data_IF_684206491852
#
_entry.id   IF_684206491852
#
_cell.length_a   1.000
_cell.length_b   1.000
_cell.length_c   1.000
_cell.angle_alpha   90.00
_cell.angle_beta   90.00
_cell.angle_gamma   90.00
#
_symmetry.space_group_name_H-M   'P 1'
#
loop_
_entity.id
_entity.type
_entity.pdbx_description
1 polymer ?
#
# COMPACT_ATOMS: atom_id res chain seq x y z
N UNK A 1 -2.26 20.32 -12.51
CA UNK A 1 -0.86 19.97 -12.47
C UNK A 1 -0.46 19.62 -11.10
N UNK A 2 -0.35 18.09 -10.66
CA UNK A 2 0.05 18.34 -9.24
C UNK A 2 1.60 17.74 -8.80
N UNK A 3 2.22 17.50 -8.19
CA UNK A 3 3.57 17.28 -7.81
C UNK A 3 3.48 15.71 -7.07
N UNK A 4 3.91 14.85 -7.48
CA UNK A 4 3.07 13.44 -7.11
C UNK A 4 4.64 12.51 -6.43
N UNK A 5 4.73 12.14 -5.79
CA UNK A 5 6.07 10.72 -5.33
C UNK A 5 5.06 9.95 -5.34
N UNK A 6 6.01 8.41 -5.88
CA UNK A 6 5.76 7.40 -6.44
C UNK A 6 6.74 6.82 -5.69
N UNK A 7 6.14 5.62 -4.70
CA UNK A 7 6.99 4.28 -4.19
C UNK A 7 6.28 2.86 -4.61
N UNK A 8 6.99 2.06 -4.19
CA UNK A 8 6.48 0.48 -4.35
C UNK A 8 6.84 -0.46 -3.42
N UNK A 9 6.68 -1.95 -3.31
CA UNK A 9 7.96 -2.65 -2.80
C UNK A 9 7.72 -3.64 -3.71
N UNK A 10 7.28 -3.37 -4.92
CA UNK A 10 8.12 -4.68 -6.26
C UNK A 10 9.75 -4.49 -6.74
N UNK A 11 9.70 -3.29 -6.48
CA UNK A 11 10.97 -2.22 -6.80
C UNK A 11 10.65 -1.48 -7.97
N UNK A 12 11.66 -1.12 -8.25
CA UNK A 12 12.29 -0.05 -9.60
C UNK A 12 11.55 -0.40 -10.76
N UNK A 13 12.27 -1.46 -11.44
CA UNK A 13 11.66 -2.20 -12.49
C UNK A 13 10.60 -2.67 -12.80
N UNK A 14 9.60 -2.82 -11.56
CA UNK A 14 8.01 -3.47 -11.90
C UNK A 14 7.43 -2.43 -12.67
N UNK A 15 6.42 -3.46 -13.61
CA UNK A 15 5.42 -3.18 -14.16
C UNK A 15 4.57 -2.30 -13.67
N UNK A 16 4.28 -2.40 -12.61
CA UNK A 16 3.25 -1.93 -12.34
C UNK A 16 3.42 0.07 -11.71
N UNK A 17 4.14 -0.35 -11.23
CA UNK A 17 4.76 1.44 -10.95
C UNK A 17 5.28 2.39 -12.19
N UNK A 18 5.77 1.54 -12.98
CA UNK A 18 6.06 1.82 -14.04
C UNK A 18 4.78 2.41 -14.94
N UNK A 19 3.67 1.52 -14.83
CA UNK A 19 2.25 1.76 -15.69
C UNK A 19 1.92 3.40 -14.76
N UNK A 20 2.04 3.28 -13.55
CA UNK A 20 1.33 4.50 -12.55
C UNK A 20 1.91 5.58 -13.66
N UNK A 21 3.57 5.51 -13.24
CA UNK A 21 4.64 6.37 -13.66
C UNK A 21 3.72 7.62 -14.62
N UNK A 22 4.24 6.34 -15.71
CA UNK A 22 3.77 7.35 -16.91
C UNK A 22 2.30 7.55 -17.05
N UNK A 23 1.32 6.43 -16.84
CA UNK A 23 0.02 6.92 -17.00
C UNK A 23 0.05 8.67 -16.49
N UNK A 24 0.27 8.63 -15.03
CA UNK A 24 -0.16 10.31 -14.20
C UNK A 24 1.43 10.94 -15.27
N UNK A 25 2.19 11.18 -15.74
CA UNK A 25 3.13 11.96 -16.48
C UNK A 25 2.25 11.95 -17.76
N UNK A 26 1.68 10.90 -18.20
CA UNK A 26 0.55 11.35 -19.52
C UNK A 26 -0.39 12.59 -19.50
N UNK A 27 -0.96 12.50 -18.00
CA UNK A 27 -1.80 13.12 -17.43
C UNK A 27 -1.92 14.39 -17.94
N UNK A 28 -0.49 15.23 -17.10
CA UNK A 28 0.64 16.67 -17.29
C UNK A 28 0.70 16.54 -15.72
N UNK A 29 1.14 15.45 -14.96
CA UNK A 29 1.76 15.80 -13.82
C UNK A 29 3.22 15.40 -13.62
N UNK A 30 3.44 16.10 -12.60
CA UNK A 30 5.25 16.23 -12.31
C UNK A 30 5.04 14.69 -11.43
N UNK A 31 6.15 13.47 -11.74
CA UNK A 31 5.75 12.46 -11.18
C UNK A 31 7.62 12.38 -10.85
N UNK A 32 8.13 12.21 -9.37
CA UNK A 32 8.70 11.66 -9.11
C UNK A 32 8.78 10.10 -8.44
N UNK A 33 9.33 8.96 -8.86
CA UNK A 33 9.46 8.15 -8.45
C UNK A 33 10.95 7.66 -7.68
N UNK A 34 10.90 7.29 -6.64
CA UNK A 34 11.65 6.29 -5.81
C UNK A 34 11.21 5.36 -4.95
N UNK A 35 12.32 4.01 -5.54
CA UNK A 35 11.71 2.63 -5.14
C UNK A 35 12.78 2.09 -4.88
N UNK A 36 12.63 0.70 -4.09
CA UNK A 36 13.56 -0.31 -4.11
C UNK A 36 14.36 -1.17 -4.89
N UNK A 37 15.75 -0.83 -5.04
CA UNK A 37 16.61 -1.22 -5.79
C UNK A 37 16.09 -3.26 -6.20
N UNK A 38 15.18 -3.95 -5.58
CA UNK A 38 14.19 -5.20 -5.55
C UNK A 38 13.45 -5.02 -5.10
N UNK A 39 12.92 -6.16 -5.21
CA UNK A 39 11.42 -6.50 -4.33
C UNK A 39 11.95 -6.74 -2.86
N UNK A 40 10.73 -6.18 -2.42
CA UNK A 40 10.76 -6.06 -0.88
C UNK A 40 9.25 -6.60 0.06
N UNK A 41 8.62 -7.62 -0.43
CA UNK A 41 7.76 -8.19 0.04
C UNK A 41 7.65 -8.70 1.24
N UNK A 42 6.46 -8.19 1.79
CA UNK A 42 6.01 -8.94 3.45
C UNK A 42 7.36 -8.05 4.28
N UNK A 43 7.59 -6.68 3.65
CA UNK A 43 8.35 -6.11 4.95
C UNK A 43 7.92 -5.23 5.94
N UNK A 44 6.90 -5.26 5.73
CA UNK A 44 5.88 -4.06 6.98
C UNK A 44 6.80 -3.11 6.77
N UNK A 45 6.14 -2.23 7.55
CA UNK A 45 7.11 -0.62 8.25
C UNK A 45 8.19 -0.62 8.79
N UNK A 46 8.97 -0.84 8.06
CA UNK A 46 10.63 -1.59 8.54
C UNK A 46 11.35 -0.09 8.11
N UNK A 47 12.75 -0.05 8.90
CA UNK A 47 13.14 1.25 8.45
C UNK A 47 15.01 0.67 8.46
N UNK A 48 15.51 1.11 7.70
CA UNK A 48 17.01 0.42 7.62
C UNK A 48 18.00 1.77 8.16
N UNK A 49 18.23 0.93 9.95
CA UNK A 49 19.36 2.22 10.65
C UNK A 49 20.43 1.41 10.39
N UNK A 50 20.72 0.08 10.39
CA UNK A 50 21.66 -0.63 10.51
C UNK A 50 22.88 -0.50 9.29
N UNK A 51 22.43 0.31 8.59
CA UNK A 51 23.30 0.09 7.28
C UNK A 51 22.86 1.07 6.22
N UNK A 52 23.96 1.59 5.26
CA UNK A 52 23.62 3.15 4.80
C UNK A 52 22.93 2.49 3.84
N UNK A 53 22.43 3.49 3.45
CA UNK A 53 21.24 3.21 2.10
C UNK A 53 22.14 4.05 0.67
N UNK A 54 22.08 3.18 -0.54
CA UNK A 54 22.75 3.44 -1.56
C UNK A 54 21.46 3.61 -2.25
N UNK A 55 21.57 5.35 -3.77
CA UNK A 55 20.82 5.56 -4.21
C UNK A 55 21.05 5.68 -5.26
N UNK A 56 20.77 5.98 -6.33
CA UNK A 56 21.11 6.24 -8.14
C UNK A 56 20.11 6.26 -8.54
N UNK A 57 19.87 7.09 -9.77
CA UNK A 57 19.11 7.56 -10.72
C UNK A 57 18.80 6.24 -11.76
N UNK A 58 18.24 6.38 -12.46
CA UNK A 58 17.34 5.34 -13.37
C UNK A 58 16.92 6.28 -14.79
N UNK A 59 17.89 6.09 -15.31
CA UNK A 59 17.27 6.31 -17.02
C UNK A 59 16.32 5.43 -17.69
N UNK A 60 15.65 5.71 -18.68
CA UNK A 60 14.77 5.17 -20.20
C UNK A 60 13.88 3.91 -19.63
N UNK A 61 13.25 3.64 -18.26
CA UNK A 61 12.49 2.98 -18.27
C UNK A 61 11.15 3.66 -17.80
N UNK A 62 11.04 5.14 -17.63
CA UNK A 62 9.92 5.51 -17.49
C UNK A 62 10.03 6.88 -18.84
N UNK A 63 8.69 7.33 -19.37
CA UNK A 63 8.35 8.26 -19.81
C UNK A 63 10.04 9.51 -19.47
N UNK A 64 9.93 10.37 -20.13
CA UNK A 64 10.95 10.98 -20.48
C UNK A 64 10.82 12.45 -19.39
N UNK A 65 9.82 12.70 -18.92
CA UNK A 65 9.25 13.66 -18.28
C UNK A 65 9.04 13.10 -16.62
N UNK A 66 9.54 11.57 -16.56
CA UNK A 66 9.16 11.01 -14.76
C UNK A 66 11.10 11.08 -14.50
N UNK A 67 11.05 12.07 -13.13
CA UNK A 67 12.37 11.69 -12.49
C UNK A 67 12.56 10.20 -11.59
N UNK A 68 13.39 9.37 -11.93
CA UNK A 68 13.24 8.21 -10.84
C UNK A 68 14.63 7.91 -10.18
N UNK A 69 14.32 7.21 -9.40
CA UNK A 69 15.76 6.76 -8.52
C UNK A 69 15.55 5.46 -7.61
N UNK A 70 16.13 4.37 -8.11
CA UNK A 70 16.44 3.36 -7.33
C UNK A 70 17.27 3.52 -6.04
N UNK A 71 17.02 2.71 -4.52
CA UNK A 71 17.51 2.60 -2.88
C UNK A 71 17.48 1.30 -3.01
N UNK A 72 18.76 1.46 -2.27
CA UNK A 72 18.61 -0.10 -1.53
C UNK A 72 17.71 -0.53 0.17
N UNK A 73 17.14 0.53 0.23
CA UNK A 73 16.12 0.25 1.88
C UNK A 73 14.99 -0.12 1.49
N UNK A 74 13.92 -0.16 1.98
CA UNK A 74 12.54 -0.53 2.10
C UNK A 74 11.60 0.47 1.51
N UNK A 75 10.88 0.01 1.18
CA UNK A 75 9.59 1.35 0.92
C UNK A 75 9.53 2.70 1.53
N UNK A 76 9.01 2.15 2.64
CA UNK A 76 9.35 3.51 3.91
C UNK A 76 10.45 4.47 3.31
N UNK A 77 11.42 3.44 3.68
CA UNK A 77 13.03 4.07 3.54
C UNK A 77 12.90 5.41 2.15
N UNK A 78 12.41 4.43 1.45
CA UNK A 78 12.97 5.30 -0.51
C UNK A 78 12.08 6.49 -0.34
N UNK A 79 10.12 6.50 0.93
CA UNK A 79 9.96 7.93 0.79
C UNK A 79 10.76 8.81 1.75
N UNK A 80 11.18 8.81 2.75
CA UNK A 80 11.79 9.40 3.45
C UNK A 80 12.78 9.58 2.85
N UNK A 81 13.83 9.33 1.90
CA UNK A 81 14.70 9.79 0.82
C UNK A 81 14.28 10.64 0.09
N UNK A 82 13.28 10.14 -0.86
CA UNK A 82 12.79 10.90 -1.93
C UNK A 82 12.17 12.48 -1.00
N UNK A 83 11.72 12.77 0.13
CA UNK A 83 11.52 14.06 0.70
C UNK A 83 12.73 14.46 1.11
N UNK A 84 13.23 13.74 1.90
CA UNK A 84 15.03 14.71 2.08
C UNK A 84 15.78 14.99 1.37
N UNK A 85 16.00 13.92 0.31
CA UNK A 85 17.49 14.16 -0.94
C UNK A 85 16.84 14.34 -2.15
N UNK A 86 16.02 13.94 -2.38
CA UNK A 86 15.58 14.17 -3.82
C UNK A 86 14.72 15.15 -4.38
N UNK A 87 13.74 15.37 -3.75
CA UNK A 87 12.45 16.29 -4.00
C UNK A 87 12.72 17.79 -3.65
N UNK A 88 12.94 18.63 -5.04
CA UNK A 88 13.14 20.04 -4.27
C UNK A 88 12.14 20.73 -3.57
N UNK A 89 10.87 20.49 -3.63
CA UNK A 89 9.95 21.09 -3.57
C UNK A 89 8.47 19.39 -2.19
N UNK A 90 8.11 19.72 -1.35
CA UNK A 90 7.24 19.11 -0.62
C UNK A 90 6.34 18.55 -2.20
N UNK A 91 5.73 17.48 -2.26
CA UNK A 91 4.59 16.52 -3.26
C UNK A 91 3.55 17.02 -2.30
N UNK A 92 2.60 16.85 -3.39
CA UNK A 92 0.94 17.29 -3.24
C UNK A 92 0.79 16.08 -2.83
N UNK A 93 1.26 15.06 -2.84
CA UNK A 93 0.52 13.41 -2.64
C UNK A 93 1.37 12.32 -2.98
N UNK A 94 1.34 11.25 -2.00
CA UNK A 94 1.59 9.95 -2.03
C UNK A 94 1.16 9.11 -2.63
N UNK A 95 1.80 8.43 -3.71
CA UNK A 95 1.24 6.69 -4.57
C UNK A 95 2.57 6.06 -4.03
N UNK A 96 1.09 5.23 -3.79
CA UNK A 96 2.41 3.54 -3.59
C UNK A 96 1.76 2.57 -4.18
N UNK A 97 2.84 1.76 -5.25
CA UNK A 97 1.88 0.72 -6.19
C UNK A 97 2.49 0.87 -7.66
N UNK A 98 2.00 0.14 -8.87
CA UNK A 98 0.68 -0.87 -7.93
C UNK A 98 1.15 -2.09 -7.56
N UNK A 99 1.08 -2.35 -6.84
CA UNK A 99 1.76 -3.58 -5.96
C UNK A 99 0.69 -5.21 -7.08
N UNK A 100 1.74 -6.01 -7.51
CA UNK A 100 0.98 -7.33 -8.04
C UNK A 100 0.79 -8.27 -6.76
N UNK A 101 -0.64 -8.11 -6.25
CA UNK A 101 -1.13 -8.82 -5.38
C UNK A 101 -2.14 -8.08 -4.88
N UNK A 102 -3.04 -8.21 -3.88
CA UNK A 102 -3.82 -7.73 -3.13
C UNK A 102 -3.66 -7.12 -1.48
N UNK A 103 -3.76 -6.26 -1.38
CA UNK A 103 -3.24 -5.77 0.20
C UNK A 103 -5.05 -5.42 0.67
N UNK A 104 -5.24 -6.87 1.51
CA UNK A 104 -6.80 -6.97 1.76
C UNK A 104 -6.69 -6.87 3.53
N UNK A 105 -7.71 -6.64 4.14
CA UNK A 105 -7.80 -7.40 5.40
C UNK A 105 -7.04 -7.08 6.21
N UNK A 106 -5.78 -8.08 7.13
CA UNK A 106 -5.35 -7.89 7.85
C UNK A 106 -3.73 -8.03 6.79
N UNK A 107 -3.59 -8.33 5.78
CA UNK A 107 -2.36 -7.75 5.18
C UNK A 107 -2.00 -6.78 5.07
N UNK A 108 -2.65 -5.62 5.30
CA UNK A 108 -2.02 -4.38 4.93
C UNK A 108 -1.23 -4.33 6.12
N UNK A 109 -0.88 -5.21 7.23
CA UNK A 109 -0.08 -5.01 8.32
C UNK A 109 1.50 -5.41 8.22
N UNK A 110 1.45 -6.04 6.90
CA UNK A 110 2.33 -6.64 6.37
C UNK A 110 3.19 -6.22 5.06
N UNK A 111 2.18 -5.44 4.64
CA UNK A 111 2.32 -4.46 3.37
C UNK A 111 3.57 -3.44 3.27
N UNK A 112 4.11 -3.77 1.96
CA UNK A 112 5.16 -2.61 1.82
C UNK A 112 4.98 -1.63 1.27
N UNK A 113 3.70 -1.55 -0.07
CA UNK A 113 3.04 -1.09 -0.51
C UNK A 113 2.09 -0.07 0.23
N UNK A 114 1.64 -0.39 1.51
CA UNK A 114 0.90 0.04 2.71
C UNK A 114 1.86 1.20 3.17
N UNK A 115 2.89 0.74 3.68
CA UNK A 115 3.52 1.09 4.08
C UNK A 115 3.91 2.30 3.90
N UNK A 116 4.83 1.77 3.00
CA UNK A 116 4.95 3.57 1.71
C UNK A 116 4.14 4.60 2.04
N UNK A 117 2.49 4.17 1.28
CA UNK A 117 2.00 4.82 1.64
C UNK A 117 1.70 5.76 3.45
N UNK A 118 1.71 5.24 4.56
CA UNK A 118 1.52 5.65 5.41
C UNK A 118 2.49 6.10 5.93
N UNK A 119 4.17 5.84 5.24
CA UNK A 119 5.14 7.23 5.55
C UNK A 119 4.75 8.55 5.12
N UNK A 120 3.47 8.79 3.76
CA UNK A 120 3.49 9.98 3.47
C UNK A 120 2.63 10.97 4.70
N UNK A 121 2.55 9.88 4.89
CA UNK A 121 1.04 10.27 6.34
C UNK A 121 1.34 10.65 7.09
N UNK A 122 2.50 10.04 7.33
CA UNK A 122 3.00 10.49 8.37
C UNK A 122 3.86 12.01 8.68
N UNK A 123 4.51 12.07 6.89
CA UNK A 123 4.86 13.34 7.09
C UNK A 123 4.15 14.29 6.42
N UNK A 124 2.42 13.66 6.86
CA UNK A 124 1.73 14.93 6.89
C UNK A 124 1.06 15.52 5.27
N UNK A 125 1.19 14.41 4.38
CA UNK A 125 1.21 14.31 3.31
C UNK A 125 0.17 13.49 2.75
N UNK A 126 -1.70 13.58 2.34
CA UNK A 126 -2.08 12.80 1.20
C UNK A 126 -1.60 11.28 0.73
N UNK A 127 -1.63 10.52 0.68
CA UNK A 127 -1.48 8.90 0.05
C UNK A 127 -2.16 7.99 0.29
N UNK A 128 -2.09 7.05 -0.89
CA UNK A 128 -2.75 6.06 -1.52
C UNK A 128 -1.65 5.07 -1.97
N UNK A 129 -2.32 3.90 -1.39
CA UNK A 129 -1.73 2.52 -1.75
C UNK A 129 -2.35 1.98 -2.88
N UNK A 130 -2.52 1.44 -3.83
CA UNK A 130 -2.81 0.93 -5.11
C UNK A 130 -2.13 -0.72 -5.24
N UNK A 131 -3.28 -1.60 -5.65
CA UNK A 131 -2.86 -3.05 -5.58
C UNK A 131 -3.98 -3.45 -6.13
N UNK A 132 -3.27 -4.42 -7.59
CA UNK A 132 -4.13 -5.24 -8.37
C UNK A 132 -4.38 -6.82 -8.00
N UNK A 133 -5.70 -6.88 -6.94
CA UNK A 133 -5.97 -7.84 -6.21
C UNK A 133 -5.99 -9.57 -7.46
N UNK A 134 -4.45 -9.74 -8.11
CA UNK A 134 -4.23 -10.64 -8.22
C UNK A 134 -2.66 -11.37 -8.81
N UNK A 135 -2.35 -12.26 -8.65
CA UNK A 135 -0.76 -13.05 -8.74
C UNK A 135 -0.62 -13.49 -9.95
N UNK A 136 -1.65 -13.26 -10.72
CA UNK A 136 -1.27 -14.40 -12.65
C UNK A 136 -1.35 -13.09 -13.03
N UNK A 137 -1.99 -11.96 -13.73
CA UNK A 137 -2.97 -11.09 -14.28
C UNK A 137 -1.75 -9.68 -14.04
N UNK A 138 -1.48 -9.17 -15.07
CA UNK A 138 -0.53 -8.21 -14.77
C UNK A 138 -0.90 -6.73 -15.71
N UNK A 139 -2.38 -6.89 -15.90
CA UNK A 139 -3.17 -5.61 -16.76
C UNK A 139 -2.88 -4.43 -15.35
N UNK A 140 -2.24 -3.68 -15.76
CA UNK A 140 -2.12 -2.88 -14.53
C UNK A 140 -2.84 -1.17 -15.20
N UNK A 141 -2.85 -0.96 -15.92
CA UNK A 141 -3.94 -0.08 -16.70
C UNK A 141 -4.88 0.25 -16.12
N UNK A 142 -5.90 -0.52 -15.68
CA UNK A 142 -6.97 -0.12 -14.96
C UNK A 142 -6.86 0.59 -13.52
N UNK A 143 -5.88 0.04 -13.29
CA UNK A 143 -5.23 0.87 -11.84
C UNK A 143 -5.14 2.03 -11.83
N UNK A 144 -4.27 1.81 -12.64
CA UNK A 144 -3.53 3.61 -13.30
C UNK A 144 -3.92 4.87 -13.73
N UNK A 145 -5.16 4.38 -13.90
CA UNK A 145 -6.41 5.33 -14.50
C UNK A 145 -7.34 5.55 -13.41
N UNK A 146 -7.61 4.59 -12.61
CA UNK A 146 -8.34 5.14 -11.21
C UNK A 146 -7.71 5.91 -10.35
N UNK A 147 -6.06 6.23 -10.55
CA UNK A 147 -5.34 6.56 -9.74
C UNK A 147 -4.72 8.06 -10.27
N UNK A 148 -5.52 8.46 -11.76
CA UNK A 148 -5.97 9.39 -12.37
C UNK A 148 -7.24 10.07 -12.10
N UNK A 149 -8.05 9.54 -12.19
CA UNK A 149 -9.47 9.95 -11.63
C UNK A 149 -9.86 10.12 -10.00
N UNK A 150 -8.65 9.79 -9.52
CA UNK A 150 -9.16 9.75 -7.73
C UNK A 150 -8.15 11.07 -7.36
N UNK A 151 -7.22 11.07 -8.36
CA UNK A 151 -6.22 12.63 -8.15
C UNK A 151 -7.31 13.73 -7.42
N UNK A 152 -7.99 14.33 -8.39
CA UNK A 152 -8.94 15.23 -7.81
C UNK A 152 -9.50 15.24 -6.66
N UNK A 153 -9.96 14.30 -6.36
CA UNK A 153 -11.28 14.13 -5.36
C UNK A 153 -10.47 14.05 -3.29
N UNK A 154 -8.63 14.05 -3.82
CA UNK A 154 -7.79 13.94 -2.93
C UNK A 154 -7.77 15.63 -2.46
N UNK A 155 -7.98 16.42 -3.46
CA UNK A 155 -7.91 17.65 -2.85
C UNK A 155 -8.34 17.90 -1.92
N UNK A 156 -9.85 17.68 -1.74
CA UNK A 156 -10.82 18.52 -1.28
C UNK A 156 -10.41 18.23 0.48
N UNK A 157 -10.81 18.91 1.20
CA UNK A 157 -10.36 19.55 2.83
C UNK A 157 -10.67 18.09 3.69
N UNK A 158 -9.65 17.25 3.65
CA UNK A 158 -9.87 16.83 5.07
C UNK A 158 -9.53 16.83 6.01
N UNK A 159 -10.22 16.84 7.46
CA UNK A 159 -9.89 16.99 8.84
C UNK A 159 -8.51 16.79 9.21
N UNK A 160 -7.44 15.67 8.10
CA UNK A 160 -6.13 15.37 8.60
C UNK A 160 -5.85 14.68 6.86
N UNK A 161 -4.75 14.42 6.93
CA UNK A 161 -3.85 13.81 5.04
C UNK A 161 -4.69 12.71 5.03
N UNK A 162 -5.60 11.70 4.13
CA UNK A 162 -5.92 10.81 4.21
C UNK A 162 -4.71 9.61 3.91
N UNK A 163 -4.92 8.41 4.28
CA UNK A 163 -4.52 7.14 3.82
C UNK A 163 -5.26 6.65 3.47
N UNK A 164 -5.46 6.07 2.52
CA UNK A 164 -5.92 4.94 1.54
C UNK A 164 -5.48 4.00 0.79
N UNK A 165 -6.27 2.89 1.40
CA UNK A 165 -5.86 1.65 0.40
C UNK A 165 -6.69 1.45 -0.60
N UNK A 166 -6.25 1.27 -1.91
CA UNK A 166 -7.22 0.73 -2.76
C UNK A 166 -6.80 -0.78 -3.85
N UNK A 167 -8.10 -1.39 -3.74
CA UNK A 167 -7.88 -2.61 -4.58
C UNK A 167 -8.33 -2.30 -5.92
N UNK A 168 -7.63 -2.67 -6.92
CA UNK A 168 -8.30 -3.13 -8.18
C UNK A 168 -8.55 -4.71 -8.84
N UNK A 169 -9.83 -5.19 -8.81
CA UNK A 169 -10.34 -6.13 -9.08
C UNK A 169 -9.45 -6.82 -10.59
N UNK A 170 -9.09 -7.58 -10.80
CA UNK A 170 -8.06 -8.62 -11.69
C UNK A 170 -9.48 -8.98 -13.14
N UNK A 171 -10.20 -7.82 -13.85
CA UNK A 171 -11.12 -8.01 -14.20
C UNK A 171 -10.97 -6.65 -15.63
N UNK A 172 -11.77 -6.88 -16.64
CA UNK A 172 -11.68 -5.77 -17.39
C UNK A 172 -12.62 -4.88 -17.13
N UNK A 173 -12.06 -3.49 -17.54
CA UNK A 173 -12.39 -1.76 -16.77
C UNK A 173 -13.92 -2.08 -17.23
N UNK A 174 -14.72 -2.76 -18.34
CA UNK A 174 -15.79 -2.63 -18.34
C UNK A 174 -16.89 -3.84 -17.49
N UNK A 175 -16.08 -4.76 -16.81
CA UNK A 175 -16.61 -5.41 -15.69
C UNK A 175 -16.34 -5.05 -14.43
N UNK A 176 -15.82 -4.00 -13.96
CA UNK A 176 -15.73 -3.69 -12.52
C UNK A 176 -17.06 -2.75 -12.24
N UNK A 177 -17.73 -3.40 -11.03
CA UNK A 177 -18.97 -3.18 -10.63
C UNK A 177 -19.24 -1.83 -10.16
N UNK A 178 -18.03 -1.17 -9.60
CA UNK A 178 -18.32 0.21 -9.52
C UNK A 178 -16.99 0.69 -8.41
N UNK A 179 -16.97 1.36 -7.92
CA UNK A 179 -16.17 1.83 -6.44
C UNK A 179 -17.31 1.92 -4.89
N UNK A 180 -16.31 1.31 -4.02
CA UNK A 180 -16.90 1.00 -2.98
C UNK A 180 -15.73 1.54 -1.81
N UNK A 181 -16.57 2.87 -0.89
CA UNK A 181 -16.04 2.90 0.27
C UNK A 181 -16.17 1.86 1.26
N UNK A 182 -15.27 1.12 1.80
CA UNK A 182 -14.85 -0.36 2.59
C UNK A 182 -14.42 0.10 3.60
N UNK A 183 -14.45 -1.03 4.61
CA UNK A 183 -13.46 -0.94 6.00
C UNK A 183 -12.70 -2.12 6.03
N UNK A 184 -11.87 -2.31 6.45
CA UNK A 184 -10.38 -3.17 6.60
C UNK A 184 -11.24 -4.41 6.88
N UNK A 185 -11.24 -5.53 6.56
CA UNK A 185 -11.46 -7.05 6.41
C UNK A 185 -10.69 -7.32 7.26
N UNK A 186 -10.70 -8.92 7.57
CA UNK A 186 -10.39 -9.82 8.56
C UNK A 186 -9.41 -10.85 7.43
N UNK A 187 -8.26 -11.40 7.21
CA UNK A 187 -7.61 -12.56 6.56
C UNK A 187 -6.94 -12.98 7.76
N UNK A 188 -7.18 -14.45 7.91
CA UNK A 188 -6.20 -15.10 8.62
C UNK A 188 -5.76 -16.00 7.43
N UNK A 189 -4.61 -16.73 7.88
CA UNK A 189 -3.77 -17.64 7.17
C UNK A 189 -3.54 -18.87 8.44
N UNK A 190 -3.88 -20.68 7.60
CA UNK A 190 -3.96 -21.54 7.72
C UNK A 190 -2.60 -22.05 8.20
N UNK A 191 -1.46 -21.55 8.44
CA UNK A 191 0.04 -21.71 8.82
C UNK A 191 0.39 -22.98 8.39
N UNK A 192 1.22 -22.77 7.46
CA UNK A 192 2.06 -24.73 7.68
C UNK A 192 3.56 -24.90 7.29
N UNK A 193 4.39 -25.00 7.68
CA UNK A 193 5.95 -24.95 7.61
C UNK A 193 5.80 -26.07 7.06
N UNK A 194 6.51 -25.89 5.63
CA UNK A 194 7.13 -27.44 5.35
C UNK A 194 8.55 -27.29 5.46
N UNK A 195 8.73 -28.69 5.75
CA UNK A 195 10.19 -28.89 5.93
C UNK A 195 11.07 -29.58 4.71
N UNK A 196 12.26 -28.65 4.41
CA UNK A 196 13.03 -29.58 3.23
C UNK A 196 14.43 -29.78 3.61
N UNK A 197 15.47 -30.39 3.06
CA UNK A 197 16.66 -30.73 3.13
C UNK A 197 17.56 -29.90 2.12
N UNK A 198 18.41 -28.97 2.46
CA UNK A 198 19.69 -27.97 1.44
C UNK A 198 20.39 -29.64 1.20
N UNK A 199 21.56 -29.62 0.11
CA UNK A 199 21.70 -30.49 -0.47
C UNK A 199 23.15 -30.75 0.42
N UNK A 200 23.50 -30.25 1.50
CA UNK A 200 24.41 -30.06 2.32
C UNK A 200 23.50 -31.26 3.67
N UNK A 201 22.70 -31.49 3.40
CA UNK A 201 21.51 -32.28 4.78
C UNK A 201 20.84 -30.64 5.78
N UNK A 202 20.77 -29.43 5.79
CA UNK A 202 20.48 -29.11 7.11
C UNK A 202 19.49 -28.97 6.55
N UNK A 203 17.78 -28.79 7.75
CA UNK A 203 16.60 -28.58 7.44
C UNK A 203 16.28 -26.88 7.18
N UNK A 204 16.20 -26.83 6.31
CA UNK A 204 14.95 -25.49 6.58
C UNK A 204 13.65 -25.31 6.27
N UNK A 205 12.52 -24.36 6.19
CA UNK A 205 11.33 -24.41 6.41
C UNK A 205 10.78 -23.32 5.71
N UNK A 206 9.62 -23.56 4.60
CA UNK A 206 9.07 -22.93 3.84
C UNK A 206 7.40 -22.42 4.90
N UNK A 207 7.12 -21.44 4.61
CA UNK A 207 5.67 -20.54 5.52
C UNK A 207 4.87 -21.10 4.05
N UNK A 208 4.05 -21.97 4.18
CA UNK A 208 3.01 -22.00 3.46
C UNK A 208 1.67 -21.74 4.15
N UNK A 209 0.41 -21.43 3.45
CA UNK A 209 -0.54 -21.21 3.91
C UNK A 209 -1.83 -21.36 3.05
N UNK A 210 -2.85 -21.69 4.01
CA UNK A 210 -4.38 -21.12 2.86
C UNK A 210 -5.26 -20.39 3.63
N UNK A 211 -5.50 -19.46 2.61
CA UNK A 211 -6.90 -18.47 3.11
C UNK A 211 -7.41 -18.51 3.40
N UNK A 212 -8.34 -18.26 4.76
CA UNK A 212 -9.51 -18.31 5.62
C UNK A 212 -10.01 -16.63 4.98
N UNK A 213 -11.02 -16.55 4.59
CA UNK A 213 -11.33 -14.93 4.00
C UNK A 213 -12.94 -14.91 4.76
N UNK A 214 -13.42 -15.70 5.01
CA UNK A 214 -14.76 -15.84 5.57
C UNK A 214 -14.93 -16.00 7.13
N UNK A 215 -14.32 -14.79 8.07
CA UNK A 215 -13.97 -14.77 9.34
C UNK A 215 -14.94 -13.79 9.82
N UNK A 216 -15.67 -14.01 10.63
CA UNK A 216 -16.70 -13.45 11.25
C UNK A 216 -15.80 -11.98 12.07
N UNK A 217 -16.07 -11.18 12.20
CA UNK A 217 -15.59 -9.87 12.67
C UNK A 217 -16.36 -9.82 13.75
N UNK A 218 -16.07 -8.93 14.89
CA UNK A 218 -16.80 -8.13 15.79
C UNK A 218 -17.01 -6.70 15.20
N UNK A 219 -18.49 -6.25 15.61
CA UNK A 219 -18.48 -5.52 15.37
C UNK A 219 -18.26 -4.08 15.26
N UNK A 220 -17.65 -3.10 14.51
CA UNK A 220 -17.31 -2.29 15.17
C UNK A 220 -18.79 -1.14 15.17
N UNK A 221 -18.39 -0.76 16.72
CA UNK A 221 -19.72 0.23 16.78
C UNK A 221 -19.63 1.73 16.19
N UNK A 222 -18.27 1.89 15.91
CA UNK A 222 -18.20 3.14 15.25
C UNK A 222 -18.31 3.07 13.44
N UNK A 223 -18.55 2.16 13.06
CA UNK A 223 -18.74 1.96 11.47
C UNK A 223 -19.90 1.52 10.49
N UNK A 224 -20.46 2.06 10.16
CA UNK A 224 -21.98 1.42 9.77
C UNK A 224 -22.05 -0.40 9.29
N UNK A 225 -22.99 -1.05 10.14
CA UNK A 225 -23.08 -2.16 10.01
C UNK A 225 -23.10 -2.95 8.36
N UNK A 226 -23.70 -1.75 7.51
CA UNK A 226 -23.85 -1.82 5.74
C UNK A 226 -22.50 -1.62 5.22
N UNK A 227 -21.65 -1.01 5.87
CA UNK A 227 -20.29 -0.76 5.16
C UNK A 227 -19.45 -2.01 4.72
N UNK A 228 -19.65 -2.92 3.60
CA UNK A 228 -18.78 -3.96 3.25
C UNK A 228 -17.12 -3.74 3.50
N UNK A 229 -16.50 -4.88 3.90
CA UNK A 229 -15.06 -5.55 3.62
C UNK A 229 -14.30 -5.00 2.64
N UNK A 230 -13.30 -4.56 2.45
CA UNK A 230 -12.64 -4.63 1.37
C UNK A 230 -12.88 -6.17 0.80
N UNK A 231 -12.52 -7.27 1.07
CA UNK A 231 -12.60 -8.64 1.46
C UNK A 231 -14.12 -9.48 0.60
N UNK A 232 -14.78 -8.64 1.16
CA UNK A 232 -16.27 -8.75 0.48
C UNK A 232 -16.25 -7.96 -1.03
N UNK A 233 -16.17 -6.82 -0.84
CA UNK A 233 -16.28 -5.78 -2.35
C UNK A 233 -15.26 -6.06 -3.49
N UNK A 234 -13.82 -6.59 -2.96
CA UNK A 234 -13.54 -7.13 -3.82
C UNK A 234 -13.75 -8.70 -4.98
N UNK A 235 -14.52 -9.49 -4.14
CA UNK A 235 -14.87 -10.95 -4.94
C UNK A 235 -16.43 -10.03 -5.28
N UNK A 236 -17.21 -9.27 -5.33
CA UNK A 236 -17.95 -8.25 -6.15
C UNK A 236 -17.76 -7.79 -7.29
N UNK A 237 -16.27 -7.97 -7.45
CA UNK A 237 -15.65 -6.98 -8.53
C UNK A 237 -15.98 -5.44 -8.63
N UNK A 238 -15.91 -5.41 -7.15
CA UNK A 238 -15.95 -3.69 -6.71
C UNK A 238 -14.26 -3.34 -6.41
N UNK A 239 -14.17 -1.67 -7.22
CA UNK A 239 -12.81 -1.24 -6.78
C UNK A 239 -13.13 -1.03 -4.96
N UNK A 240 -11.68 -1.13 -4.13
CA UNK A 240 -12.08 -0.71 -2.86
C UNK A 240 -11.78 0.07 -2.69
N UNK A 241 -12.29 0.94 -1.64
CA UNK A 241 -11.15 2.32 -0.85
C UNK A 241 -11.44 2.37 0.52
N UNK A 242 -10.69 2.06 1.17
CA UNK A 242 -10.29 1.43 2.95
C UNK A 242 -9.41 2.82 3.01
N UNK A 243 -9.98 3.40 3.55
CA UNK A 243 -9.72 4.50 4.58
C UNK A 243 -8.64 3.74 5.89
N UNK A 244 -7.72 4.26 6.15
CA UNK A 244 -6.93 3.13 7.42
C UNK A 244 -6.35 4.64 7.94
N UNK A 245 -5.52 3.80 8.96
CA UNK A 245 -5.01 4.77 10.42
C UNK A 245 -3.11 4.18 10.68
N UNK A 246 -2.14 5.08 11.17
CA UNK A 246 -1.41 4.46 11.63
C UNK A 246 -1.34 4.48 13.57
N UNK A 247 -2.66 5.05 13.93
CA UNK A 247 -2.58 5.08 15.09
C UNK A 247 -3.73 3.57 15.57
N UNK A 248 -2.55 3.03 16.09
CA UNK A 248 -3.49 1.18 16.51
C UNK A 248 -3.78 1.38 18.27
N UNK A 249 -4.16 2.99 18.62
CA UNK A 249 -4.37 2.71 20.04
C UNK A 249 -5.86 2.55 20.25
N UNK A 250 -6.58 1.40 20.72
CA UNK A 250 -7.78 0.91 20.87
C UNK A 250 -8.24 1.84 22.10
N UNK A 251 -9.50 2.87 21.18
CA UNK A 251 -9.55 4.03 22.34
C UNK A 251 -10.71 3.39 23.19
N UNK A 252 -11.57 2.29 22.95
CA UNK A 252 -12.48 1.38 24.10
C UNK A 252 -11.67 1.18 25.16
N UNK A 253 -10.77 0.32 24.83
CA UNK A 253 -9.87 -0.34 26.05
C UNK A 253 -9.44 0.65 26.66
N UNK A 254 -8.86 1.78 26.16
CA UNK A 254 -8.40 3.00 27.01
C UNK A 254 -9.23 3.75 27.72
N UNK A 255 -10.30 3.81 27.30
CA UNK A 255 -11.71 4.59 27.74
C UNK A 255 -11.86 3.35 29.76
N UNK A 256 -11.94 2.04 29.21
CA UNK A 256 -12.55 0.49 30.25
C UNK A 256 -11.09 0.48 30.98
N UNK A 257 -9.82 0.57 30.78
CA UNK A 257 -9.02 0.94 31.80
C UNK A 257 -8.91 2.20 32.40
N UNK A 258 -8.95 3.25 32.27
CA UNK A 258 -8.98 4.38 32.98
C UNK A 258 -10.18 4.31 34.00
N UNK A 259 -11.32 4.36 33.35
CA UNK A 259 -12.58 4.29 34.43
C UNK A 259 -12.70 3.29 35.13
N UNK A 260 -12.23 2.34 35.18
CA UNK A 260 -11.22 1.02 36.39
C UNK A 260 -10.43 1.48 37.26
N UNK A 261 -9.69 2.41 37.10
CA UNK A 261 -8.63 2.97 37.98
C UNK A 261 -7.61 1.64 38.15
N UNK A 262 -6.64 1.27 37.02
CA UNK A 262 -6.13 -0.03 37.05
C UNK A 262 -4.99 0.33 37.48
N UNK A 263 -4.51 1.36 38.21
CA UNK A 263 -3.32 1.69 38.86
C UNK A 263 -3.31 2.64 39.91
N UNK A 264 -4.39 3.11 40.41
CA UNK A 264 -4.79 3.83 41.74
C UNK A 264 -4.44 3.21 42.85
N UNK A 265 -3.45 3.93 43.51
CA UNK A 265 -2.72 3.49 44.85
C UNK A 265 -3.48 4.09 45.71
#
# INVERSE_FOLDING_TARGET
>A
MSNILISNDDGIFALGVRTLANTLAQADHQVTVVCPDRERSATGHGLTLHQPLRAKEVDSIFDSNVTAWSCSGTPADCVKFALSAVMESRPDIVYSGINHGPNLGTDVLYSGTVSAAMEGVLEGIPSVAFSLASFSNLKFQPAADFAVKLLPQLANNYPKPPLLSVNIPPVPAAEIAGVLVTRQGLRRYIEKFEQRLDPRGKSYYWLEGEIVEDVEQPEDINIPPHILTDVQAIRDRYITITPLQYNLTDATIVKHLYDREFFSN
#
